data_IF_309893679156
#
_entry.id   IF_309893679156
#
_cell.length_a   1.000
_cell.length_b   1.000
_cell.length_c   1.000
_cell.angle_alpha   90.00
_cell.angle_beta   90.00
_cell.angle_gamma   90.00
#
_symmetry.space_group_name_H-M   'P 1'
#
loop_
_entity.id
_entity.type
_entity.pdbx_description
1 polymer ?
#
# COMPACT_ATOMS: atom_id res chain seq x y z
N UNK A 1 -6.38 20.64 -7.16
CA UNK A 1 -5.73 21.32 -8.84
C UNK A 1 -4.75 20.25 -9.16
N UNK A 2 -4.93 19.33 -9.85
CA UNK A 2 -4.11 17.68 -9.72
C UNK A 2 -2.99 17.75 -10.79
N UNK A 3 -2.25 18.52 -10.92
CA UNK A 3 -1.65 19.23 -12.03
C UNK A 3 0.31 18.84 -11.89
N UNK A 4 0.69 18.50 -10.59
CA UNK A 4 2.17 18.51 -11.00
C UNK A 4 2.73 16.78 -10.49
N UNK A 5 1.74 16.33 -10.26
CA UNK A 5 2.64 14.57 -10.67
C UNK A 5 3.38 13.98 -12.56
N UNK A 6 3.03 14.78 -13.01
CA UNK A 6 3.90 14.55 -14.66
C UNK A 6 5.31 14.89 -14.66
N UNK A 7 6.02 15.69 -13.80
CA UNK A 7 6.87 16.06 -13.68
C UNK A 7 8.11 15.16 -12.74
N UNK A 8 7.63 14.56 -11.62
CA UNK A 8 8.22 13.96 -10.33
C UNK A 8 8.45 11.94 -10.93
N UNK A 9 8.47 11.88 -12.45
CA UNK A 9 8.75 10.24 -12.62
C UNK A 9 10.24 10.00 -13.60
N UNK A 10 11.34 10.86 -13.50
CA UNK A 10 12.22 11.02 -13.24
C UNK A 10 12.48 11.40 -14.97
N UNK A 11 13.52 12.22 -15.65
CA UNK A 11 14.12 12.85 -16.71
C UNK A 11 14.52 11.29 -18.15
N UNK A 12 13.60 10.09 -17.83
CA UNK A 12 13.71 9.39 -18.73
C UNK A 12 12.26 8.49 -18.93
N UNK A 13 11.02 9.15 -18.34
CA UNK A 13 9.92 8.39 -18.44
C UNK A 13 9.82 6.80 -17.70
N UNK A 14 10.25 6.78 -16.86
CA UNK A 14 10.77 5.42 -16.23
C UNK A 14 9.26 4.46 -16.39
N UNK A 15 8.44 5.14 -15.40
CA UNK A 15 7.24 4.93 -15.26
C UNK A 15 5.56 5.88 -15.74
N UNK A 16 4.87 5.18 -16.86
CA UNK A 16 4.06 5.85 -17.49
C UNK A 16 2.55 5.35 -17.06
N UNK A 17 1.93 6.06 -16.26
CA UNK A 17 0.53 6.10 -15.79
C UNK A 17 -0.18 5.56 -16.91
N UNK A 18 -0.91 4.49 -16.64
CA UNK A 18 -2.01 3.78 -17.79
C UNK A 18 -1.49 2.69 -18.98
N UNK A 19 0.16 2.85 -19.10
CA UNK A 19 0.96 2.23 -19.95
C UNK A 19 1.77 1.42 -19.13
N UNK A 20 1.65 -0.03 -18.45
CA UNK A 20 2.59 -0.64 -18.17
C UNK A 20 3.69 -1.51 -18.88
N UNK A 21 3.48 -1.06 -20.04
CA UNK A 21 4.63 -2.07 -21.29
C UNK A 21 5.19 -1.07 -21.76
N UNK A 22 5.08 0.78 -21.35
CA UNK A 22 5.63 1.83 -22.45
C UNK A 22 6.80 2.25 -21.74
N UNK A 23 6.78 2.24 -19.93
CA UNK A 23 8.01 2.98 -19.36
C UNK A 23 9.44 1.89 -19.12
N UNK A 24 10.34 2.36 -19.05
CA UNK A 24 11.82 1.83 -18.66
C UNK A 24 11.95 0.86 -17.73
N UNK A 25 10.37 1.22 -16.56
CA UNK A 25 11.09 0.30 -15.32
C UNK A 25 10.49 -1.07 -15.42
N UNK A 26 8.98 -1.55 -16.24
CA UNK A 26 8.99 -2.93 -16.59
C UNK A 26 10.11 -3.60 -17.49
N UNK A 27 10.33 -2.56 -18.56
CA UNK A 27 11.58 -3.48 -19.05
C UNK A 27 12.74 -3.94 -18.43
N UNK A 28 12.75 -2.96 -17.33
CA UNK A 28 14.49 -3.00 -16.50
C UNK A 28 14.11 -4.67 -15.68
N UNK A 29 13.13 -4.24 -15.18
CA UNK A 29 12.32 -5.32 -13.79
C UNK A 29 12.47 -6.96 -14.82
N UNK A 30 11.88 -7.06 -15.59
CA UNK A 30 11.53 -7.75 -16.89
C UNK A 30 13.01 -8.45 -17.65
N UNK A 31 14.47 -7.65 -17.66
CA UNK A 31 15.23 -8.08 -17.76
C UNK A 31 16.23 -9.12 -17.74
N UNK A 32 16.59 -9.61 -18.59
CA UNK A 32 17.41 -10.69 -18.36
C UNK A 32 18.40 -10.73 -18.22
N UNK A 33 18.83 -9.24 -18.94
CA UNK A 33 20.90 -9.11 -18.22
C UNK A 33 20.92 -8.25 -16.93
N UNK A 34 21.59 -9.58 -16.30
CA UNK A 34 22.08 -8.82 -15.13
C UNK A 34 22.82 -7.62 -14.90
N UNK A 35 23.16 -6.73 -15.65
CA UNK A 35 23.85 -4.89 -15.79
C UNK A 35 22.25 -4.43 -15.54
N UNK A 36 21.84 -4.86 -15.93
CA UNK A 36 20.45 -3.77 -16.86
C UNK A 36 18.85 -4.30 -16.33
N UNK A 37 19.26 -5.09 -14.80
CA UNK A 37 18.04 -6.22 -14.65
C UNK A 37 17.83 -5.37 -13.04
N UNK A 38 16.39 -5.11 -12.87
CA UNK A 38 16.17 -4.39 -10.95
C UNK A 38 15.70 -6.20 -10.73
N UNK A 39 15.98 -6.28 -9.39
CA UNK A 39 16.93 -5.46 -8.54
C UNK A 39 18.01 -6.05 -8.78
N UNK A 40 19.49 -5.15 -8.97
CA UNK A 40 21.04 -5.00 -9.30
C UNK A 40 21.60 -6.09 -8.88
N UNK A 41 21.17 -6.61 -7.56
CA UNK A 41 21.40 -7.93 -6.48
C UNK A 41 20.48 -8.17 -6.20
N UNK A 42 20.49 -9.11 -5.88
CA UNK A 42 19.51 -10.68 -4.94
C UNK A 42 19.05 -11.09 -6.61
N UNK A 43 17.46 -11.35 -6.29
CA UNK A 43 16.21 -12.56 -6.48
C UNK A 43 15.91 -11.75 -7.27
N UNK A 44 15.06 -12.45 -8.56
CA UNK A 44 13.54 -11.63 -9.28
C UNK A 44 12.70 -11.70 -8.40
N UNK A 45 12.46 -10.11 -8.89
CA UNK A 45 10.93 -10.04 -8.84
C UNK A 45 9.78 -11.51 -9.23
N UNK A 46 9.33 -11.44 -8.32
CA UNK A 46 8.19 -12.94 -8.21
C UNK A 46 7.25 -12.89 -9.73
N UNK A 47 6.77 -13.47 -10.10
CA UNK A 47 5.40 -13.01 -11.43
C UNK A 47 4.45 -12.45 -10.57
N UNK A 48 3.84 -12.66 -9.25
CA UNK A 48 2.84 -12.52 -8.71
C UNK A 48 3.76 -10.70 -8.29
N UNK A 49 4.99 -10.33 -7.98
CA UNK A 49 4.59 -8.99 -7.37
C UNK A 49 5.22 -8.16 -9.17
N UNK A 50 5.74 -8.60 -10.07
CA UNK A 50 5.27 -8.05 -11.60
C UNK A 50 4.22 -7.56 -11.65
N UNK A 51 3.39 -8.61 -11.76
CA UNK A 51 1.63 -8.44 -12.00
C UNK A 51 1.37 -7.27 -11.38
N UNK A 52 1.31 -7.10 -9.57
CA UNK A 52 0.30 -5.99 -9.00
C UNK A 52 1.35 -4.97 -9.55
N UNK A 53 2.68 -4.95 -9.99
CA UNK A 53 3.11 -3.75 -10.30
C UNK A 53 2.92 -3.87 -11.41
N UNK A 54 2.50 -3.99 -12.28
CA UNK A 54 1.95 -4.02 -13.93
C UNK A 54 0.35 -3.27 -13.53
N UNK A 55 -0.38 -3.81 -12.66
CA UNK A 55 -1.56 -3.67 -12.35
C UNK A 55 -1.68 -2.08 -12.07
N UNK A 56 -0.80 -1.31 -10.66
CA UNK A 56 -0.57 -0.56 -10.33
C UNK A 56 -0.62 0.68 -11.22
N UNK A 57 0.39 0.56 -12.21
CA UNK A 57 0.65 1.17 -13.55
C UNK A 57 -0.48 1.70 -14.57
N UNK A 58 -1.19 0.60 -14.55
CA UNK A 58 -2.32 0.04 -15.45
C UNK A 58 -3.34 1.35 -14.94
N UNK A 59 -3.41 1.05 -13.49
CA UNK A 59 -4.31 2.30 -12.78
C UNK A 59 -3.97 3.36 -12.79
N UNK A 60 -3.32 3.93 -13.09
CA UNK A 60 -2.74 5.44 -13.44
C UNK A 60 -1.18 5.41 -12.47
N UNK A 61 -0.73 4.45 -11.82
CA UNK A 61 0.47 4.81 -10.88
C UNK A 61 0.05 5.85 -9.61
N UNK A 62 -1.25 5.73 -9.51
CA UNK A 62 -1.37 6.72 -8.62
C UNK A 62 -0.62 6.02 -6.94
N UNK A 63 -0.24 7.09 -6.76
CA UNK A 63 0.22 7.50 -4.93
C UNK A 63 -0.93 7.66 -4.41
N UNK A 64 -1.50 7.10 -4.11
CA UNK A 64 -2.51 7.35 -2.92
C UNK A 64 -2.39 8.42 -1.79
N UNK A 65 -3.10 8.92 -0.92
CA UNK A 65 -2.69 9.61 0.12
C UNK A 65 -1.39 9.23 1.17
N UNK A 66 -0.64 8.38 0.30
CA UNK A 66 0.85 7.88 0.96
C UNK A 66 1.43 9.02 1.36
N UNK A 67 1.96 9.59 2.09
CA UNK A 67 3.24 10.44 2.70
C UNK A 67 4.08 9.98 1.76
N UNK A 68 5.12 10.57 1.02
CA UNK A 68 5.66 10.37 0.08
C UNK A 68 7.60 9.59 0.65
N UNK A 69 7.09 10.46 1.85
CA UNK A 69 8.41 9.87 2.78
C UNK A 69 8.48 8.92 3.52
N UNK A 70 7.28 7.98 3.61
CA UNK A 70 6.76 6.97 4.34
C UNK A 70 7.13 5.92 3.78
N UNK A 71 8.25 4.82 4.20
CA UNK A 71 8.63 3.84 3.74
C UNK A 71 7.81 2.60 3.59
N UNK A 72 6.93 2.19 2.24
CA UNK A 72 6.30 1.41 2.12
C UNK A 72 7.17 0.13 1.86
N UNK A 73 7.05 -0.64 3.50
CA UNK A 73 7.41 -1.83 3.42
C UNK A 73 7.09 -2.63 2.47
N UNK A 74 7.53 -3.59 1.96
CA UNK A 74 6.82 -4.64 1.14
C UNK A 74 6.41 -5.54 1.99
N UNK A 75 6.76 -6.19 2.84
CA UNK A 75 6.57 -7.00 3.71
C UNK A 75 5.47 -6.35 4.76
N UNK A 76 4.96 -5.56 4.84
CA UNK A 76 3.56 -4.74 5.68
C UNK A 76 2.41 -5.22 5.39
N UNK A 77 2.09 -5.58 6.31
CA UNK A 77 0.26 -6.27 6.13
C UNK A 77 -0.25 -5.50 4.91
N UNK A 78 -1.11 -5.88 4.35
CA UNK A 78 -2.14 -4.70 3.45
C UNK A 78 -3.00 -4.20 4.38
N UNK A 79 -3.22 -2.93 4.03
CA UNK A 79 -4.37 -1.93 4.61
C UNK A 79 -5.82 -3.08 4.41
N UNK A 80 -6.09 -3.10 5.83
CA UNK A 80 -7.83 -4.18 5.80
C UNK A 80 -8.85 -2.76 6.10
N UNK A 81 -9.89 -2.78 4.95
CA UNK A 81 -10.65 -1.59 4.64
C UNK A 81 -11.84 -2.69 6.02
N UNK A 82 -12.28 -2.32 6.58
CA UNK A 82 -13.60 -3.10 6.86
C UNK A 82 -14.41 -1.90 8.07
N UNK A 83 -15.40 -1.87 8.25
CA UNK A 83 -16.60 -1.63 9.48
C UNK A 83 -16.32 -2.12 10.65
N UNK A 84 -16.12 -1.15 11.29
CA UNK A 84 -15.03 -1.69 12.96
C UNK A 84 -16.24 -0.67 13.75
N UNK A 85 -16.64 -1.48 14.60
CA UNK A 85 -17.53 -1.35 15.65
C UNK A 85 -17.16 -1.35 17.22
N UNK A 86 -17.55 -0.38 17.60
CA UNK A 86 -16.84 0.40 19.04
C UNK A 86 -17.94 -0.44 20.28
N UNK A 87 -17.58 -0.03 21.24
CA UNK A 87 -18.07 -0.49 22.70
C UNK A 87 -20.02 -0.04 22.60
N UNK A 88 -20.03 1.20 22.00
CA UNK A 88 -21.16 1.63 21.87
C UNK A 88 -21.99 0.92 20.81
N UNK A 89 -21.76 0.22 20.20
CA UNK A 89 -22.24 -0.06 18.72
C UNK A 89 -22.43 1.01 17.61
N UNK A 90 -21.30 1.55 17.43
CA UNK A 90 -21.37 2.76 16.41
C UNK A 90 -20.40 2.08 15.44
N UNK A 91 -20.78 1.76 14.37
CA UNK A 91 -20.12 1.66 13.70
C UNK A 91 -19.14 2.70 12.56
N UNK A 92 -17.95 2.30 12.21
CA UNK A 92 -17.29 3.30 11.92
C UNK A 92 -16.35 2.52 10.36
N UNK A 93 -16.77 2.96 9.41
CA UNK A 93 -16.10 2.56 7.94
C UNK A 93 -14.55 2.44 7.81
N UNK A 94 -13.19 2.05 8.21
CA UNK A 94 -12.01 2.68 8.15
C UNK A 94 -11.03 1.27 7.70
N UNK A 95 -9.91 2.06 7.48
CA UNK A 95 -8.87 0.65 6.81
C UNK A 95 -7.76 1.35 7.98
N UNK A 96 -7.40 0.04 8.66
CA UNK A 96 -6.69 -0.73 9.58
C UNK A 96 -5.30 -0.90 8.70
N UNK A 97 -3.87 0.53 9.13
CA UNK A 97 -3.02 0.35 8.17
C UNK A 97 -2.18 -0.22 9.36
N UNK A 98 -1.87 -0.45 10.88
CA UNK A 98 -1.42 -1.05 11.58
C UNK A 98 -1.41 -0.86 13.02
N UNK A 99 -1.31 -1.53 14.34
CA UNK A 99 -1.26 -1.53 15.22
C UNK A 99 -0.54 -1.26 15.84
N UNK A 100 -0.26 0.11 16.77
CA UNK A 100 0.76 0.48 17.85
C UNK A 100 0.74 -0.11 19.06
N UNK A 101 1.13 -0.91 19.52
CA UNK A 101 0.52 -1.64 20.90
C UNK A 101 -1.00 -1.80 21.26
N UNK A 102 -1.33 -0.90 22.16
CA UNK A 102 -3.09 -1.03 22.44
C UNK A 102 -3.72 -0.56 21.38
N UNK A 103 -3.05 0.11 20.45
CA UNK A 103 -3.78 1.14 19.58
C UNK A 103 -4.06 0.94 18.14
N UNK A 104 -5.15 0.84 17.47
CA UNK A 104 -5.31 0.25 15.94
C UNK A 104 -5.25 1.81 14.80
N UNK A 105 -4.34 2.14 14.36
CA UNK A 105 -4.30 2.75 13.29
C UNK A 105 -4.92 3.11 12.15
N UNK A 106 -6.45 3.41 12.81
CA UNK A 106 -7.46 3.39 11.19
C UNK A 106 -7.70 4.92 10.18
N UNK A 107 -7.29 4.45 9.33
CA UNK A 107 -7.59 5.69 8.29
C UNK A 107 -9.25 5.59 7.77
N UNK A 108 -9.44 6.81 8.39
CA UNK A 108 -11.36 7.25 8.02
C UNK A 108 -11.39 7.30 6.17
N UNK A 109 -12.51 7.15 5.79
CA UNK A 109 -13.00 7.10 4.38
C UNK A 109 -12.40 8.50 3.84
N UNK A 110 -12.16 9.85 4.89
CA UNK A 110 -12.17 11.01 4.16
C UNK A 110 -10.56 10.74 4.41
N UNK A 111 -9.66 9.60 4.28
CA UNK A 111 -8.63 10.18 4.49
C UNK A 111 -7.57 10.33 5.43
N UNK A 112 -8.43 10.76 6.62
CA UNK A 112 -7.84 11.32 8.05
C UNK A 112 -7.28 10.30 8.78
N UNK A 113 -5.77 9.69 9.14
CA UNK A 113 -5.63 9.04 10.07
C UNK A 113 -5.87 9.44 11.97
N UNK A 114 -6.72 8.11 12.13
CA UNK A 114 -7.20 8.28 13.76
C UNK A 114 -6.21 6.83 14.45
N UNK A 115 -5.67 7.51 15.69
CA UNK A 115 -5.30 6.20 16.58
C UNK A 115 -6.35 5.87 17.35
N UNK A 116 -7.08 4.77 17.40
CA UNK A 116 -8.28 4.40 18.20
C UNK A 116 -7.57 3.19 19.33
N UNK A 117 -7.76 3.29 20.44
CA UNK A 117 -7.84 2.05 21.45
C UNK A 117 -8.46 1.17 21.12
N UNK A 118 -7.91 -0.15 20.83
CA UNK A 118 -8.15 -1.57 20.33
C UNK A 118 -9.37 -1.67 21.43
N UNK A 119 -9.55 -1.13 23.39
CA UNK A 119 -10.14 -1.36 24.44
C UNK A 119 -11.30 -1.25 23.71
N UNK A 120 -11.40 0.14 23.06
CA UNK A 120 -12.60 0.94 23.16
C UNK A 120 -13.36 0.21 21.71
N UNK A 121 -12.74 -0.59 20.77
CA UNK A 121 -13.78 -1.28 19.85
C UNK A 121 -14.76 -2.62 20.20
N UNK A 122 -15.55 -2.95 19.81
CA UNK A 122 -16.06 -4.42 20.30
C UNK A 122 -15.41 -5.46 20.03
N UNK A 123 -15.86 -6.38 20.74
CA UNK A 123 -15.00 -7.62 20.61
C UNK A 123 -14.73 -8.50 19.34
N UNK A 124 -15.87 -8.34 18.14
CA UNK A 124 -16.07 -8.56 17.29
C UNK A 124 -14.59 -7.82 16.30
N UNK A 125 -14.40 -6.17 16.56
CA UNK A 125 -13.24 -5.12 15.90
C UNK A 125 -11.91 -5.61 16.47
N UNK A 126 -11.92 -6.47 17.74
CA UNK A 126 -11.11 -6.48 18.36
C UNK A 126 -10.07 -7.82 18.15
N UNK A 127 -11.17 -8.74 17.64
CA UNK A 127 -10.54 -10.01 17.08
C UNK A 127 -10.23 -9.89 15.82
N UNK A 128 -11.19 -9.19 14.72
CA UNK A 128 -10.49 -8.61 13.26
C UNK A 128 -8.96 -8.11 13.50
N UNK A 129 -8.44 -6.98 14.38
CA UNK A 129 -7.83 -6.17 14.61
C UNK A 129 -6.56 -7.01 14.80
N UNK A 130 -6.94 -8.32 15.66
CA UNK A 130 -5.52 -9.45 16.09
C UNK A 130 -5.46 -10.11 15.03
N UNK A 131 -6.17 -11.03 14.63
CA UNK A 131 -6.65 -11.35 12.72
C UNK A 131 -5.84 -11.08 12.01
N UNK A 132 -5.56 -9.53 11.43
CA UNK A 132 -4.99 -8.73 10.57
C UNK A 132 -3.60 -8.31 11.45
N UNK A 133 -2.86 -8.38 12.43
CA UNK A 133 -1.60 -8.67 13.14
C UNK A 133 -1.23 -9.92 12.85
N UNK A 134 -1.88 -11.30 13.15
CA UNK A 134 -1.28 -12.05 13.48
C UNK A 134 -0.67 -12.53 11.51
N UNK A 135 -1.79 -12.46 10.66
CA UNK A 135 -1.89 -12.24 9.49
C UNK A 135 -0.19 -11.47 8.55
N UNK A 136 -0.12 -10.41 9.43
CA UNK A 136 1.01 -9.68 8.88
C UNK A 136 2.54 -10.12 9.14
N UNK A 137 2.36 -11.56 10.20
CA UNK A 137 3.97 -11.83 10.82
C UNK A 137 4.40 -12.85 9.94
#
# INVERSE_FOLDING_TARGET
QPHKIKEIIGAGRAIIPGRPSVGLFMKVILSDDPDNRMPPKGSRLSEKEVQTLKLWIFQGAELGDLDPDQPVDPGAPQPLTWVWTNKAGKEIKATLLKVEGDRAVLKMETGKIYKYPIANLSEESQAKVSEWVETAR
#
